data_IF_931559671718
#
_entry.id   IF_931559671718
#
_cell.length_a   1.000
_cell.length_b   1.000
_cell.length_c   1.000
_cell.angle_alpha   90.00
_cell.angle_beta   90.00
_cell.angle_gamma   90.00
#
_symmetry.space_group_name_H-M   'P 1'
#
loop_
_entity.id
_entity.type
_entity.pdbx_description
1 polymer ?
#
# COMPACT_ATOMS: atom_id res chain seq x y z
N UNK A 1 -6.84 -25.55 3.15
CA UNK A 1 -6.95 -25.26 4.25
C UNK A 1 -7.99 -24.90 4.66
N UNK A 2 -8.60 -25.27 5.87
CA UNK A 2 -9.93 -24.90 6.50
C UNK A 2 -9.15 -24.47 7.99
N UNK A 3 -9.22 -22.78 7.77
CA UNK A 3 -9.15 -22.54 9.08
C UNK A 3 -10.35 -22.25 10.02
N UNK A 4 -10.25 -22.34 10.99
CA UNK A 4 -10.90 -22.54 12.61
C UNK A 4 -11.14 -21.02 13.22
N UNK A 5 -12.19 -20.68 13.23
CA UNK A 5 -12.60 -19.79 14.04
C UNK A 5 -11.48 -18.98 15.23
N UNK A 6 -10.61 -20.23 16.06
CA UNK A 6 -9.62 -19.81 16.93
C UNK A 6 -8.56 -19.39 15.87
N UNK A 7 -7.77 -20.05 14.72
CA UNK A 7 -7.12 -19.70 14.04
C UNK A 7 -7.35 -17.93 13.61
N UNK A 8 -8.20 -17.63 13.49
CA UNK A 8 -8.57 -16.05 13.12
C UNK A 8 -8.65 -14.94 14.33
N UNK A 9 -9.02 -15.85 15.70
CA UNK A 9 -8.70 -14.92 16.95
C UNK A 9 -7.00 -14.93 17.37
N UNK A 10 -6.25 -15.92 16.96
CA UNK A 10 -4.98 -16.20 17.48
C UNK A 10 -4.03 -15.20 16.82
N UNK A 11 -4.71 -15.22 15.02
CA UNK A 11 -4.33 -13.80 14.00
C UNK A 11 -4.10 -12.82 14.70
N UNK A 12 -5.37 -12.42 15.13
CA UNK A 12 -5.77 -10.94 15.11
C UNK A 12 -5.25 -11.12 16.39
N UNK A 13 -5.11 -11.76 17.73
CA UNK A 13 -4.26 -10.77 19.00
C UNK A 13 -2.87 -10.62 18.00
N UNK A 14 -2.29 -11.60 17.43
CA UNK A 14 -0.40 -11.44 16.67
C UNK A 14 -0.38 -10.25 16.17
N UNK A 15 -1.34 -9.77 15.35
CA UNK A 15 -1.41 -8.76 14.62
C UNK A 15 -1.82 -7.11 15.24
N UNK A 16 -2.36 -7.49 16.44
CA UNK A 16 -2.57 -6.47 17.62
C UNK A 16 -1.15 -6.22 18.14
N UNK A 17 -0.64 -7.34 18.61
CA UNK A 17 0.64 -7.29 19.29
C UNK A 17 1.26 -6.67 18.77
N UNK A 18 1.68 -6.78 17.14
CA UNK A 18 2.22 -6.29 16.08
C UNK A 18 1.67 -4.49 16.00
N UNK A 19 0.54 -3.95 15.86
CA UNK A 19 0.77 -2.67 15.93
C UNK A 19 0.79 -2.04 17.56
N UNK A 20 0.87 -2.74 18.42
CA UNK A 20 1.18 -2.31 19.47
C UNK A 20 2.28 -2.08 20.01
N UNK A 21 3.46 -3.13 19.41
CA UNK A 21 5.11 -3.15 19.11
C UNK A 21 5.29 -1.71 17.99
N UNK A 22 4.77 -1.55 17.24
CA UNK A 22 4.71 -0.35 15.85
C UNK A 22 4.97 0.99 16.90
N UNK A 23 3.23 1.02 17.66
CA UNK A 23 3.01 2.16 18.10
C UNK A 23 4.26 2.43 19.32
N UNK A 24 5.07 1.82 20.19
CA UNK A 24 5.93 2.42 20.97
C UNK A 24 7.13 2.74 20.14
N UNK A 25 7.49 3.13 18.63
CA UNK A 25 8.56 3.72 18.21
C UNK A 25 7.51 5.28 17.57
N UNK A 26 6.68 4.75 16.43
CA UNK A 26 5.70 5.68 15.51
C UNK A 26 4.66 6.18 16.26
N UNK A 27 4.99 7.46 16.53
CA UNK A 27 3.37 8.57 16.97
C UNK A 27 3.17 9.04 16.04
N UNK A 28 1.46 8.72 16.56
CA UNK A 28 0.24 9.24 15.65
C UNK A 28 0.45 8.25 14.60
N UNK A 29 0.49 8.51 13.23
CA UNK A 29 0.18 7.71 12.06
C UNK A 29 -0.20 6.41 12.50
N UNK A 30 -1.38 6.43 13.01
CA UNK A 30 -2.04 4.42 13.22
C UNK A 30 -2.69 4.64 11.80
N UNK A 31 -3.55 5.60 11.42
CA UNK A 31 -3.95 4.79 9.89
C UNK A 31 -3.06 4.33 8.66
N UNK A 32 -2.13 4.80 8.76
CA UNK A 32 -1.06 4.85 7.94
C UNK A 32 0.08 3.25 8.40
N UNK A 33 0.27 3.03 9.55
CA UNK A 33 0.26 1.83 10.18
C UNK A 33 -0.99 0.81 9.31
N UNK A 34 -2.54 1.11 10.14
CA UNK A 34 -3.14 0.05 9.76
C UNK A 34 -3.21 -0.40 8.12
N UNK A 35 -3.27 0.73 7.11
CA UNK A 35 -3.20 0.14 6.09
C UNK A 35 -1.85 -0.05 5.35
N UNK A 36 -0.88 0.15 6.06
CA UNK A 36 0.45 -0.59 5.36
C UNK A 36 0.09 -2.27 5.82
N UNK A 37 0.12 -2.25 6.92
CA UNK A 37 -0.47 -3.83 7.49
C UNK A 37 -1.50 -4.69 6.65
N UNK A 38 -2.41 -3.81 6.50
CA UNK A 38 -3.59 -4.16 5.71
C UNK A 38 -3.02 -5.22 3.95
N UNK A 39 -2.50 -3.95 3.44
CA UNK A 39 -1.70 -3.94 2.18
C UNK A 39 -0.83 -5.47 2.17
N UNK A 40 0.31 -5.51 3.25
CA UNK A 40 1.07 -6.51 3.45
C UNK A 40 0.48 -7.79 3.84
N UNK A 41 -0.82 -7.59 4.40
CA UNK A 41 -1.84 -8.86 4.58
C UNK A 41 -2.56 -9.11 3.09
N UNK A 42 -3.15 -8.28 2.70
CA UNK A 42 -3.60 -8.78 1.22
C UNK A 42 -3.08 -8.94 0.07
N UNK A 43 -1.37 -9.14 0.18
CA UNK A 43 -0.28 -9.35 -0.95
C UNK A 43 -0.49 -8.22 -1.83
N UNK A 44 -0.55 -6.85 -1.56
CA UNK A 44 -0.54 -5.92 -2.26
C UNK A 44 0.25 -4.87 -1.92
N UNK A 45 0.32 -3.54 -2.59
CA UNK A 45 1.12 -2.44 -2.28
C UNK A 45 0.42 -1.59 -2.08
N UNK A 46 1.35 -0.26 -1.55
CA UNK A 46 0.55 0.76 -1.44
C UNK A 46 1.05 2.45 -1.59
N UNK A 47 0.78 3.33 -2.22
CA UNK A 47 1.20 4.43 -2.46
C UNK A 47 1.19 5.42 -1.12
N UNK A 48 2.39 5.91 -0.63
CA UNK A 48 2.06 6.89 -0.07
C UNK A 48 2.22 8.25 -0.05
N UNK A 49 1.16 9.34 0.43
CA UNK A 49 1.42 10.88 -0.25
C UNK A 49 1.54 11.69 1.44
N UNK A 50 2.48 12.36 1.47
CA UNK A 50 2.56 13.78 2.81
C UNK A 50 3.95 14.46 1.93
N UNK A 51 4.19 15.15 3.34
CA UNK A 51 5.07 16.22 3.26
C UNK A 51 6.74 15.07 3.41
N UNK A 52 7.86 15.92 3.23
CA UNK A 52 9.14 15.53 3.64
C UNK A 52 9.00 15.63 5.14
N UNK A 53 9.89 14.85 5.94
CA UNK A 53 9.89 14.72 7.39
C UNK A 53 9.37 14.38 8.16
N UNK A 54 8.26 14.11 7.29
CA UNK A 54 7.03 12.61 8.15
C UNK A 54 7.23 11.52 8.74
N UNK A 55 8.31 11.27 8.50
CA UNK A 55 8.54 9.61 9.24
C UNK A 55 8.80 8.80 8.41
N UNK A 56 8.48 8.74 7.15
CA UNK A 56 7.54 7.84 6.11
C UNK A 56 8.80 6.63 5.92
N UNK A 57 10.44 7.49 6.22
CA UNK A 57 10.82 6.04 5.83
C UNK A 57 10.94 5.23 7.40
N UNK A 58 11.10 5.93 8.60
CA UNK A 58 11.20 5.18 10.28
C UNK A 58 9.76 4.43 9.56
N UNK A 59 8.23 4.59 9.43
CA UNK A 59 7.34 4.18 9.34
C UNK A 59 7.54 2.27 8.74
N UNK A 60 7.76 2.83 7.79
CA UNK A 60 8.23 1.09 6.61
C UNK A 60 9.59 0.15 7.29
N UNK A 61 10.53 1.00 7.96
CA UNK A 61 11.22 0.02 8.73
C UNK A 61 11.12 -0.06 10.02
N UNK A 62 10.29 0.36 10.64
CA UNK A 62 9.85 0.13 12.05
C UNK A 62 9.05 -1.24 11.56
N UNK A 63 8.28 -1.50 10.66
CA UNK A 63 6.92 -2.23 10.49
C UNK A 63 8.03 -3.31 10.24
N UNK A 64 9.28 -3.65 9.28
CA UNK A 64 9.86 -4.55 8.20
C UNK A 64 10.67 -5.21 9.76
N UNK A 65 11.01 -4.34 10.82
CA UNK A 65 11.57 -4.88 12.36
C UNK A 65 11.40 -5.69 12.97
N UNK A 66 9.82 -5.30 13.12
CA UNK A 66 8.54 -5.90 13.89
C UNK A 66 7.71 -7.22 13.13
N UNK A 67 7.80 -7.51 11.75
CA UNK A 67 7.65 -8.37 10.91
C UNK A 67 8.70 -9.11 10.79
N UNK A 68 9.97 -8.89 10.95
CA UNK A 68 11.72 -9.26 10.79
C UNK A 68 11.14 -10.09 9.16
N UNK A 69 10.92 -8.70 8.34
CA UNK A 69 11.41 -9.02 6.96
C UNK A 69 12.83 -8.35 7.13
N UNK A 70 13.30 -8.63 5.71
CA UNK A 70 14.16 -7.62 5.04
C UNK A 70 13.98 -6.62 4.36
N UNK A 71 14.30 -5.35 4.48
CA UNK A 71 14.66 -3.98 3.77
C UNK A 71 15.27 -3.57 3.41
N UNK A 72 14.52 -2.79 2.31
CA UNK A 72 15.89 -1.50 1.42
C UNK A 72 14.81 -0.58 1.25
N UNK A 73 15.78 0.60 0.64
CA UNK A 73 15.36 1.79 0.40
C UNK A 73 16.08 2.29 -0.84
N UNK A 74 14.49 2.52 -1.75
CA UNK A 74 15.42 3.26 -3.13
C UNK A 74 15.01 4.52 -3.28
N UNK A 75 15.79 5.35 -3.18
CA UNK A 75 15.84 6.91 -3.72
C UNK A 75 15.55 6.93 -5.06
N UNK A 76 14.55 7.46 -5.41
CA UNK A 76 13.98 7.77 -6.73
C UNK A 76 14.93 9.26 -7.22
N UNK A 77 15.83 9.29 -8.13
CA UNK A 77 16.29 10.25 -8.73
C UNK A 77 16.44 10.31 -10.35
N UNK A 78 16.37 11.41 -10.27
CA UNK A 78 16.16 11.50 -12.10
C UNK A 78 17.38 11.08 -13.13
N UNK A 79 18.70 10.72 -12.69
CA UNK A 79 19.56 9.89 -12.83
C UNK A 79 19.79 8.16 -12.35
N UNK A 80 18.74 7.85 -11.89
CA UNK A 80 18.22 6.27 -11.60
C UNK A 80 18.00 5.45 -12.79
N UNK A 81 18.57 4.61 -12.65
CA UNK A 81 18.50 3.98 -13.31
C UNK A 81 17.45 2.54 -13.38
N UNK A 82 16.74 1.27 -14.26
CA UNK A 82 16.15 0.23 -14.15
C UNK A 82 17.03 -0.34 -13.43
N UNK A 83 18.60 -0.79 -14.13
CA UNK A 83 19.63 -1.79 -13.13
C UNK A 83 20.03 -1.33 -11.75
N UNK A 84 19.78 -0.39 -11.18
CA UNK A 84 19.77 -0.12 -9.56
C UNK A 84 19.09 -0.41 -8.80
N UNK A 85 17.74 -0.69 -9.69
CA UNK A 85 16.76 -1.28 -9.07
C UNK A 85 16.39 -2.74 -9.23
N UNK A 86 16.92 -3.08 -10.03
CA UNK A 86 16.71 -4.29 -10.28
C UNK A 86 18.18 -5.43 -10.42
N UNK A 87 19.15 -4.68 -10.17
CA UNK A 87 20.54 -5.47 -9.98
C UNK A 87 21.39 -5.81 -11.44
N UNK A 88 22.06 -6.13 -11.65
CA UNK A 88 22.42 -6.27 -12.99
C UNK A 88 23.54 -7.57 -12.94
N UNK A 89 24.06 -8.02 -13.97
CA UNK A 89 25.11 -8.83 -14.25
C UNK A 89 26.32 -8.57 -14.19
N UNK A 90 27.31 -9.23 -13.31
CA UNK A 90 29.04 -8.81 -13.48
C UNK A 90 29.72 -9.72 -14.01
N UNK A 91 30.92 -9.31 -14.67
CA UNK A 91 31.65 -10.54 -14.71
C UNK A 91 32.81 -11.19 -13.59
N UNK A 92 32.52 -11.99 -12.69
CA UNK A 92 33.73 -12.12 -11.95
C UNK A 92 34.66 -13.24 -12.46
N UNK A 93 36.15 -12.72 -12.61
CA UNK A 93 36.98 -13.90 -12.72
C UNK A 93 37.32 -14.73 -11.38
N UNK A 94 37.06 -15.76 -11.34
CA UNK A 94 37.37 -16.89 -10.10
C UNK A 94 39.18 -16.71 -10.70
N UNK A 95 39.06 -17.73 -9.19
CA UNK A 95 40.61 -17.66 -8.45
C UNK A 95 41.42 -18.62 -10.17
N UNK A 96 40.98 -19.46 -10.77
CA UNK A 96 41.45 -20.12 -11.93
C UNK A 96 41.08 -19.62 -13.39
N UNK A 97 41.34 -18.44 -13.10
CA UNK A 97 41.02 -17.36 -14.34
C UNK A 97 40.13 -17.69 -15.38
N UNK A 98 38.87 -18.17 -15.53
CA UNK A 98 37.72 -18.56 -15.67
C UNK A 98 36.77 -17.52 -15.37
N UNK A 99 36.04 -16.74 -16.43
CA UNK A 99 34.91 -15.35 -16.08
C UNK A 99 33.67 -15.99 -16.13
N UNK A 100 33.26 -15.63 -14.90
CA UNK A 100 31.92 -16.74 -14.82
C UNK A 100 30.63 -15.09 -14.37
N UNK A 101 29.46 -14.88 -15.07
CA UNK A 101 28.78 -13.83 -15.24
C UNK A 101 27.87 -14.17 -13.89
N UNK A 102 27.70 -13.43 -12.76
CA UNK A 102 27.32 -13.57 -11.59
C UNK A 102 26.30 -12.71 -11.59
N UNK A 103 25.28 -12.95 -10.82
CA UNK A 103 23.82 -11.62 -10.97
C UNK A 103 24.13 -11.00 -9.89
N UNK A 104 24.33 -9.91 -9.62
CA UNK A 104 24.33 -9.00 -8.18
C UNK A 104 22.66 -8.86 -7.96
N UNK A 105 21.87 -9.15 -7.16
CA UNK A 105 20.50 -8.63 -6.70
C UNK A 105 20.69 -7.19 -6.37
N UNK A 106 20.02 -6.60 -7.09
CA UNK A 106 18.97 -4.90 -7.07
C UNK A 106 18.24 -5.17 -5.11
N UNK A 107 18.12 -3.50 -5.04
CA UNK A 107 17.49 -3.67 -3.29
C UNK A 107 15.60 -3.73 -3.78
N UNK A 108 15.26 -4.02 -5.05
CA UNK A 108 13.99 -4.52 -5.20
C UNK A 108 14.14 -6.19 -4.74
N UNK A 109 14.98 -6.98 -4.38
CA UNK A 109 14.69 -8.45 -4.12
C UNK A 109 14.40 -8.01 -2.46
N UNK A 110 14.53 -6.94 -2.01
CA UNK A 110 14.37 -6.99 -0.32
C UNK A 110 12.77 -7.82 -0.44
N UNK A 111 11.85 -8.15 0.94
CA UNK A 111 11.00 -8.47 1.43
C UNK A 111 10.02 -6.75 1.33
N UNK A 112 10.13 -5.96 2.15
CA UNK A 112 9.91 -4.21 2.37
C UNK A 112 10.83 -3.83 1.41
N UNK A 113 9.96 -2.88 0.41
CA UNK A 113 10.52 -2.00 -0.18
C UNK A 113 10.22 -0.52 0.02
N UNK A 114 10.99 0.27 0.17
CA UNK A 114 10.52 1.56 0.26
C UNK A 114 10.86 2.35 -1.09
N UNK A 115 10.24 2.30 -1.83
CA UNK A 115 10.47 3.31 -3.43
C UNK A 115 10.20 4.97 -2.66
N UNK A 116 10.99 5.70 -2.25
CA UNK A 116 11.34 6.69 -2.05
C UNK A 116 11.07 7.87 -3.11
N UNK A 117 10.14 9.40 -2.91
CA UNK A 117 9.75 10.37 -4.16
C UNK A 117 10.16 9.49 -6.04
N UNK A 118 8.93 8.22 -6.01
CA UNK A 118 8.93 7.73 -7.21
C UNK A 118 8.82 8.91 -8.32
N UNK A 119 7.83 9.97 -8.54
CA UNK A 119 8.03 10.74 -9.50
C UNK A 119 8.95 11.36 -9.74
N UNK A 120 9.98 11.33 -9.17
CA UNK A 120 11.47 12.27 -9.43
C UNK A 120 12.28 11.35 -10.55
N UNK A 121 12.48 9.86 -10.77
CA UNK A 121 12.67 8.84 -11.30
C UNK A 121 11.89 9.40 -13.23
N UNK A 122 12.76 8.98 -13.82
CA UNK A 122 12.04 8.78 -15.62
C UNK A 122 10.68 7.61 -15.43
N UNK A 123 9.93 7.79 -16.49
CA UNK A 123 9.02 6.66 -16.71
C UNK A 123 9.37 5.19 -16.86
N UNK A 124 10.67 5.44 -16.96
CA UNK A 124 11.46 3.88 -17.49
C UNK A 124 11.74 3.38 -16.13
N UNK A 125 12.16 4.22 -15.40
CA UNK A 125 12.66 3.43 -14.48
C UNK A 125 11.56 3.20 -13.06
N UNK A 126 10.62 4.28 -12.86
CA UNK A 126 8.96 3.73 -13.00
C UNK A 126 8.36 2.47 -12.78
N UNK A 127 8.58 1.92 -14.46
CA UNK A 127 7.90 0.90 -15.05
C UNK A 127 8.78 -0.38 -14.63
N UNK A 128 10.08 -0.18 -14.17
CA UNK A 128 11.05 -1.33 -13.45
C UNK A 128 10.19 -1.64 -12.26
N UNK A 129 10.22 -1.29 -11.79
CA UNK A 129 9.57 -1.02 -10.11
C UNK A 129 8.35 -1.80 -10.14
N UNK A 130 7.10 -1.31 -11.22
CA UNK A 130 5.96 -1.12 -11.06
C UNK A 130 5.34 -2.31 -11.95
N UNK A 131 6.35 -2.82 -12.80
CA UNK A 131 6.36 -4.61 -13.75
C UNK A 131 6.81 -5.29 -12.33
N UNK A 132 7.68 -5.35 -11.60
CA UNK A 132 7.93 -6.11 -9.99
C UNK A 132 6.97 -6.13 -9.14
N UNK A 133 6.03 -5.31 -9.19
CA UNK A 133 4.63 -4.95 -7.90
C UNK A 133 3.71 -5.97 -8.77
N UNK A 134 3.35 -6.05 -10.31
CA UNK A 134 2.81 -6.79 -10.62
C UNK A 134 2.92 -8.33 -11.03
N UNK A 135 3.96 -8.35 -11.38
CA UNK A 135 4.52 -9.89 -11.59
C UNK A 135 4.98 -10.67 -10.86
N UNK A 136 5.12 -10.06 -9.45
CA UNK A 136 6.07 -10.26 -8.81
C UNK A 136 7.67 -11.36 -9.37
N UNK A 137 7.81 -10.71 -10.21
CA UNK A 137 9.06 -11.27 -11.08
C UNK A 137 9.66 -9.87 -11.45
N UNK A 138 11.57 -10.42 -11.99
CA UNK A 138 12.20 -9.34 -12.46
C UNK A 138 12.71 -10.12 -14.01
N UNK A 139 12.52 -9.48 -15.04
CA UNK A 139 13.44 -9.81 -16.27
C UNK A 139 15.08 -9.38 -16.75
N UNK A 140 15.87 -10.14 -16.38
CA UNK A 140 17.11 -9.69 -16.23
C UNK A 140 18.06 -10.75 -17.57
N UNK A 141 18.47 -10.00 -18.75
CA UNK A 141 19.14 -10.70 -19.67
C UNK A 141 18.64 -11.57 -20.31
N UNK A 142 17.26 -12.24 -20.39
CA UNK A 142 16.31 -12.91 -20.71
C UNK A 142 16.06 -13.74 -19.16
N UNK A 143 16.56 -13.87 -18.27
CA UNK A 143 16.25 -14.51 -16.75
C UNK A 143 15.37 -14.07 -16.08
N UNK A 144 14.21 -14.66 -15.88
CA UNK A 144 13.12 -14.27 -14.84
C UNK A 144 13.41 -14.57 -13.84
N UNK A 145 13.53 -13.81 -12.62
CA UNK A 145 14.01 -13.79 -10.96
C UNK A 145 12.74 -13.50 -10.00
N UNK A 146 12.03 -14.77 -9.54
CA UNK A 146 10.71 -14.58 -8.75
C UNK A 146 11.22 -13.43 -7.12
N UNK A 147 10.47 -12.91 -6.84
CA UNK A 147 10.79 -11.88 -5.42
C UNK A 147 10.67 -12.84 -4.75
N UNK A 148 11.38 -12.72 -3.54
CA UNK A 148 10.76 -13.64 -2.12
C UNK A 148 10.16 -13.02 -1.58
N UNK A 149 9.33 -14.16 -1.35
CA UNK A 149 7.49 -13.59 -0.42
C UNK A 149 7.87 -13.57 1.23
N UNK A 150 7.70 -12.91 1.87
CA UNK A 150 5.87 -11.59 1.25
C UNK A 150 6.86 -10.59 0.21
N UNK A 151 6.42 -9.94 -0.43
CA UNK A 151 6.84 -8.63 -1.33
C UNK A 151 5.90 -7.83 -0.96
N UNK A 152 6.23 -6.65 -0.25
CA UNK A 152 5.44 -5.67 0.29
C UNK A 152 6.37 -4.14 -1.06
N UNK A 153 6.02 -3.47 -1.58
CA UNK A 153 6.60 -1.70 -1.33
C UNK A 153 5.51 -1.19 -1.03
N UNK A 154 5.96 -0.06 -0.25
CA UNK A 154 5.95 1.25 -0.43
C UNK A 154 6.08 2.01 -0.95
N UNK A 155 5.59 2.92 -2.14
CA UNK A 155 5.99 3.72 -2.59
C UNK A 155 5.41 5.63 -2.08
N UNK A 156 6.67 6.18 -2.30
CA UNK A 156 6.02 7.81 -1.48
C UNK A 156 6.28 8.44 -2.77
N UNK A 157 5.06 10.01 -2.39
CA UNK A 157 5.11 10.70 -3.14
C UNK A 157 5.20 12.15 -2.70
N UNK A 158 5.79 13.02 -3.29
CA UNK A 158 5.96 14.69 -2.92
C UNK A 158 4.81 15.37 -3.36
N UNK A 159 3.46 16.07 -2.84
CA UNK A 159 2.74 16.82 -3.66
C UNK A 159 3.08 18.01 -4.27
N UNK A 160 4.15 18.47 -3.04
CA UNK A 160 4.47 19.71 -3.43
C UNK A 160 5.70 20.26 -4.32
N UNK A 161 6.55 18.78 -4.65
CA UNK A 161 7.70 19.11 -5.45
C UNK A 161 7.20 18.62 -7.10
N UNK A 162 7.07 19.82 -7.85
CA UNK A 162 6.17 19.98 -9.05
C UNK A 162 7.33 19.55 -10.23
N UNK A 163 8.22 20.90 -9.88
CA UNK A 163 9.08 21.05 -10.81
C UNK A 163 10.40 19.82 -10.64
N UNK A 164 10.66 19.18 -12.64
CA UNK A 164 11.55 18.22 -12.56
C UNK A 164 11.05 16.95 -11.95
N UNK A 165 9.59 16.55 -11.95
CA UNK A 165 9.19 15.31 -11.29
C UNK A 165 8.45 14.84 -12.67
N UNK A 166 8.27 13.84 -12.85
CA UNK A 166 7.17 12.62 -13.49
C UNK A 166 6.14 12.07 -12.66
N UNK A 167 4.78 12.50 -12.79
CA UNK A 167 3.52 11.83 -12.53
C UNK A 167 3.54 10.69 -12.78
N UNK A 168 2.91 9.92 -11.92
CA UNK A 168 2.79 8.57 -11.96
C UNK A 168 1.33 8.33 -13.08
N UNK A 169 1.10 7.87 -13.96
CA UNK A 169 0.16 7.69 -14.90
C UNK A 169 -1.31 7.51 -14.14
N UNK A 170 -2.52 7.47 -14.22
CA UNK A 170 -3.38 6.80 -13.54
C UNK A 170 -3.60 5.33 -13.39
N UNK A 171 -3.69 4.87 -14.80
CA UNK A 171 -3.20 3.20 -14.56
C UNK A 171 -1.63 2.76 -14.44
N UNK A 172 -0.84 3.42 -13.85
CA UNK A 172 -0.23 2.62 -12.84
C UNK A 172 -0.20 3.33 -11.84
N UNK A 173 -0.78 4.03 -11.13
CA UNK A 173 -1.25 4.25 -10.00
C UNK A 173 -2.44 3.22 -9.68
N UNK A 174 -2.77 3.07 -10.00
CA UNK A 174 -4.88 1.65 -10.57
C UNK A 174 -3.48 0.30 -9.68
N UNK A 175 -1.75 0.03 -9.73
CA UNK A 175 -1.68 -0.67 -8.98
C UNK A 175 -1.36 -1.19 -7.77
N UNK A 176 -1.44 -0.12 -7.06
CA UNK A 176 -1.43 0.30 -5.84
C UNK A 176 -3.18 -0.40 -5.16
N UNK A 177 -2.66 -0.60 -3.97
CA UNK A 177 -4.09 -1.41 -3.36
C UNK A 177 -5.02 -0.16 -3.13
N UNK A 178 -4.08 0.83 -1.93
CA UNK A 178 -4.85 1.70 -1.58
C UNK A 178 -3.59 3.20 -1.78
N UNK A 179 -4.10 4.56 -1.96
CA UNK A 179 -3.16 5.84 -1.83
C UNK A 179 -3.27 6.25 0.03
N UNK A 180 -2.14 6.14 0.93
CA UNK A 180 -2.30 6.68 2.12
C UNK A 180 -1.75 8.11 2.43
N UNK A 181 -3.01 8.50 3.10
CA UNK A 181 -2.56 10.18 3.34
C UNK A 181 -2.02 10.58 4.64
N UNK A 182 -0.73 10.90 4.68
CA UNK A 182 0.27 11.24 6.26
C UNK A 182 -0.26 12.72 6.52
N UNK A 183 -1.20 13.07 7.69
CA UNK A 183 -0.95 14.24 7.75
C UNK A 183 -0.14 14.88 8.33
N UNK A 184 0.08 16.31 8.77
CA UNK A 184 0.78 16.75 9.53
C UNK A 184 0.71 16.71 11.30
N UNK A 185 1.51 16.06 12.14
CA UNK A 185 1.48 15.64 13.22
C UNK A 185 0.53 16.56 14.12
N UNK A 186 -0.18 16.27 15.10
CA UNK A 186 -0.62 17.27 15.97
C UNK A 186 0.42 17.88 17.54
N UNK A 187 0.26 19.33 17.58
CA UNK A 187 1.23 19.72 19.21
C UNK A 187 1.66 18.40 20.04
N UNK A 188 0.69 17.79 20.42
CA UNK A 188 0.62 16.71 21.30
C UNK A 188 1.81 15.58 20.75
N UNK A 189 1.80 14.97 19.40
CA UNK A 189 2.49 14.32 18.70
C UNK A 189 3.54 14.49 18.46
N UNK A 190 3.69 15.48 18.15
CA UNK A 190 5.10 16.50 17.97
C UNK A 190 6.04 16.83 19.28
N UNK A 191 5.11 16.90 20.43
CA UNK A 191 5.77 16.92 21.96
C UNK A 191 6.74 15.22 22.08
N UNK A 192 5.75 13.98 21.85
CA UNK A 192 5.98 13.35 22.21
C UNK A 192 6.92 12.28 21.48
N UNK A 193 6.70 13.14 20.01
CA UNK A 193 8.18 12.53 18.80
C UNK A 193 9.77 13.07 18.99
N UNK A 194 9.59 14.31 19.66
CA UNK A 194 10.40 14.93 20.61
C UNK A 194 11.29 14.40 21.30
N UNK A 195 10.23 14.01 22.53
CA UNK A 195 10.85 13.46 23.79
C UNK A 195 11.52 11.99 23.82
N UNK A 196 10.93 11.42 22.31
CA UNK A 196 11.28 10.08 22.06
C UNK A 196 12.42 10.21 21.33
N UNK A 197 13.04 11.09 20.43
CA UNK A 197 14.06 11.09 19.79
C UNK A 197 14.94 11.78 19.82
N UNK A 198 15.09 12.99 20.73
CA UNK A 198 16.28 13.42 21.82
C UNK A 198 16.59 12.90 22.90
N UNK A 199 15.46 12.33 23.37
CA UNK A 199 15.88 11.36 24.76
C UNK A 199 16.99 9.93 24.54
N UNK A 200 17.94 10.01 25.25
CA UNK A 200 19.07 8.93 25.65
C UNK A 200 18.62 7.49 25.38
N UNK A 201 17.19 7.45 25.11
CA UNK A 201 16.90 5.77 24.89
C UNK A 201 16.59 5.24 23.63
N UNK A 202 17.19 4.15 23.44
CA UNK A 202 16.63 3.68 22.01
C UNK A 202 15.85 2.62 22.74
N UNK A 203 14.81 2.66 21.45
CA UNK A 203 13.98 1.90 22.01
C UNK A 203 14.21 0.73 21.12
N UNK A 204 14.64 -0.43 21.81
CA UNK A 204 14.42 -1.93 21.01
C UNK A 204 13.52 -2.50 20.50
N UNK A 205 12.88 -3.01 19.41
CA UNK A 205 11.87 -2.90 18.74
C UNK A 205 11.99 -4.92 18.67
N UNK A 206 10.57 -5.41 19.60
CA UNK A 206 10.68 -6.98 19.28
C UNK A 206 10.21 -7.56 17.79
N UNK A 207 10.65 -8.49 17.21
CA UNK A 207 10.55 -9.43 16.06
C UNK A 207 8.68 -10.02 16.92
N UNK A 208 8.03 -9.98 16.11
CA UNK A 208 6.84 -10.47 16.56
C UNK A 208 6.16 -11.70 15.62
N UNK A 209 6.37 -11.66 14.41
CA UNK A 209 5.72 -12.31 13.05
C UNK A 209 6.91 -12.40 12.68
N UNK A 210 7.22 -13.50 11.51
CA UNK A 210 8.27 -13.42 10.48
C UNK A 210 7.59 -13.82 8.98
N UNK A 211 8.05 -13.91 8.02
CA UNK A 211 7.77 -14.06 6.92
C UNK A 211 7.33 -15.22 6.54
N UNK A 212 6.63 -16.19 7.19
CA UNK A 212 5.93 -17.49 6.80
C UNK A 212 4.58 -17.08 7.71
N UNK A 213 5.04 -16.54 8.98
CA UNK A 213 3.57 -15.95 9.49
C UNK A 213 2.73 -15.17 8.43
N UNK A 214 3.75 -14.26 8.18
CA UNK A 214 2.84 -13.02 7.08
C UNK A 214 2.18 -14.12 5.90
N UNK A 215 2.66 -14.68 5.26
CA UNK A 215 2.18 -15.63 4.13
C UNK A 215 1.36 -16.58 4.54
N UNK A 216 1.32 -17.57 5.54
CA UNK A 216 0.33 -17.57 6.55
C UNK A 216 -1.32 -16.51 6.23
N UNK A 217 -1.11 -15.35 7.10
CA UNK A 217 -1.96 -14.73 7.53
C UNK A 217 -2.75 -14.26 5.79
N UNK A 218 -1.40 -14.14 4.83
CA UNK A 218 -2.24 -13.99 3.36
C UNK A 218 -2.82 -15.25 2.82
N UNK A 219 -2.99 -16.10 3.46
CA UNK A 219 -3.56 -17.15 2.79
C UNK A 219 -5.05 -16.78 3.77
N UNK A 220 -4.86 -17.10 4.96
CA UNK A 220 -6.40 -16.82 6.09
C UNK A 220 -6.94 -15.34 5.20
N UNK A 221 -6.49 -14.38 4.83
CA UNK A 221 -7.28 -13.14 3.99
C UNK A 221 -7.95 -13.63 2.71
N UNK A 222 -7.34 -14.66 2.33
CA UNK A 222 -8.28 -15.15 0.90
C UNK A 222 -9.03 -15.97 1.01
N UNK A 223 -9.12 -16.83 2.29
CA UNK A 223 -10.26 -17.30 2.83
C UNK A 223 -11.57 -16.71 3.62
N UNK A 224 -11.26 -15.49 3.74
CA UNK A 224 -11.80 -14.54 4.60
C UNK A 224 -13.23 -14.45 4.14
N UNK A 225 -14.53 -14.79 4.31
CA UNK A 225 -16.21 -15.06 3.32
C UNK A 225 -16.28 -13.54 3.15
N UNK A 226 -17.06 -13.51 1.98
CA UNK A 226 -17.98 -12.31 1.90
C UNK A 226 -19.00 -12.82 1.41
N UNK A 227 -20.40 -12.52 1.85
CA UNK A 227 -21.36 -12.72 1.62
C UNK A 227 -22.02 -11.80 0.47
N UNK A 228 -22.66 -12.42 -0.68
CA UNK A 228 -23.54 -12.06 -2.18
C UNK A 228 -23.81 -10.29 -1.44
N UNK A 229 -24.52 -9.94 -0.74
CA UNK A 229 -25.18 -8.63 -0.44
C UNK A 229 -23.65 -7.71 0.01
N UNK A 230 -22.97 -8.66 0.58
CA UNK A 230 -21.88 -7.13 0.44
C UNK A 230 -20.82 -7.08 -0.29
N UNK A 231 -21.23 -8.16 -1.47
CA UNK A 231 -20.28 -7.97 -2.85
C UNK A 231 -21.07 -7.19 -3.65
N UNK A 232 -22.46 -6.98 -3.96
CA UNK A 232 -23.38 -6.25 -4.53
C UNK A 232 -22.78 -4.98 -3.90
N UNK A 233 -23.24 -4.21 -2.37
CA UNK A 233 -22.77 -3.21 -2.14
C UNK A 233 -21.51 -2.75 -2.58
N UNK A 234 -20.37 -3.57 -2.75
CA UNK A 234 -19.25 -3.07 -2.90
C UNK A 234 -19.37 -3.20 -4.52
N UNK A 235 -19.85 -3.50 -5.48
CA UNK A 235 -20.03 -3.28 -6.68
C UNK A 235 -20.69 -1.71 -6.79
N UNK A 236 -21.79 -1.96 -5.85
CA UNK A 236 -22.61 -0.37 -5.99
C UNK A 236 -22.13 0.87 -5.77
N UNK A 237 -21.29 0.73 -4.88
CA UNK A 237 -20.30 1.98 -4.36
C UNK A 237 -19.49 2.06 -5.51
N UNK A 238 -18.75 1.15 -6.51
CA UNK A 238 -17.54 1.38 -7.68
C UNK A 238 -18.90 1.55 -8.50
N UNK A 239 -19.62 1.18 -8.87
CA UNK A 239 -20.74 1.81 -9.97
C UNK A 239 -20.73 3.36 -9.84
N UNK A 240 -21.49 3.29 -8.73
CA UNK A 240 -21.56 5.02 -8.22
C UNK A 240 -20.50 5.78 -8.58
N UNK A 241 -19.10 5.59 -8.77
CA UNK A 241 -18.34 6.53 -9.08
C UNK A 241 -18.05 6.72 -10.55
N UNK A 242 -19.08 6.60 -11.08
CA UNK A 242 -18.66 6.70 -12.55
C UNK A 242 -19.97 7.94 -13.02
N UNK A 243 -19.83 8.83 -13.69
CA UNK A 243 -20.25 10.08 -14.07
C UNK A 243 -21.90 9.49 -14.69
N UNK A 244 -21.77 8.68 -15.93
CA UNK A 244 -22.98 8.50 -16.45
C UNK A 244 -23.93 7.36 -15.78
N UNK A 245 -23.25 6.93 -14.54
CA UNK A 245 -24.54 5.63 -14.17
C UNK A 245 -24.32 6.37 -12.22
N UNK A 246 -23.83 7.04 -12.11
CA UNK A 246 -23.94 7.69 -10.42
C UNK A 246 -25.45 8.08 -10.63
N UNK A 247 -25.77 7.57 -9.23
CA UNK A 247 -27.31 8.13 -8.19
C UNK A 247 -26.94 9.50 -7.58
N UNK A 248 -25.36 9.69 -7.17
CA UNK A 248 -24.95 11.13 -6.51
C UNK A 248 -24.72 11.72 -7.38
N UNK A 249 -25.38 13.02 -7.66
CA UNK A 249 -25.33 14.25 -8.91
C UNK A 249 -23.88 14.83 -8.51
N UNK A 250 -23.19 15.07 -7.55
CA UNK A 250 -21.31 15.89 -7.61
C UNK A 250 -20.91 14.61 -8.10
N UNK A 251 -20.98 13.73 -8.60
CA UNK A 251 -20.58 12.56 -8.95
C UNK A 251 -20.73 12.52 -10.86
N UNK A 252 -21.78 13.14 -10.81
CA UNK A 252 -22.12 13.26 -12.47
C UNK A 252 -21.58 14.99 -12.65
N UNK A 253 -21.30 15.52 -11.82
CA UNK A 253 -20.94 16.96 -12.19
C UNK A 253 -19.56 16.78 -11.89
N UNK A 254 -18.38 16.38 -11.38
CA UNK A 254 -17.25 16.77 -10.62
C UNK A 254 -16.18 15.41 -10.95
N UNK A 255 -16.96 14.73 -11.47
CA UNK A 255 -16.14 13.05 -11.89
C UNK A 255 -15.81 12.83 -13.13
N UNK A 256 -14.34 12.80 -13.92
CA UNK A 256 -14.55 12.59 -15.24
C UNK A 256 -14.23 11.44 -15.80
N UNK A 257 -13.39 10.37 -14.77
CA UNK A 257 -13.61 8.98 -14.44
C UNK A 257 -13.21 8.19 -13.29
N UNK A 258 -14.39 7.42 -13.07
CA UNK A 258 -14.68 6.29 -11.97
C UNK A 258 -13.61 5.23 -11.82
N UNK A 259 -14.49 4.41 -11.00
CA UNK A 259 -13.00 3.16 -10.21
C UNK A 259 -12.99 2.24 -10.92
N UNK A 260 -12.55 1.74 -12.11
CA UNK A 260 -12.50 0.24 -12.73
C UNK A 260 -12.71 -1.11 -11.90
N UNK A 261 -12.77 -2.44 -12.46
CA UNK A 261 -12.28 -3.54 -11.86
C UNK A 261 -11.28 -3.88 -10.30
N UNK A 262 -9.85 -3.07 -10.92
CA UNK A 262 -9.00 -3.01 -9.53
C UNK A 262 -9.32 -2.57 -8.65
N UNK A 263 -10.03 -1.42 -8.81
CA UNK A 263 -10.61 -0.60 -7.52
C UNK A 263 -11.57 -1.97 -6.76
N UNK A 264 -12.00 -2.56 -7.67
CA UNK A 264 -13.32 -3.16 -6.23
C UNK A 264 -12.60 -4.58 -5.55
N UNK A 265 -11.68 -5.00 -6.57
CA UNK A 265 -10.80 -5.97 -6.08
C UNK A 265 -9.99 -5.68 -5.10
N UNK A 266 -9.41 -4.42 -4.89
CA UNK A 266 -8.13 -3.65 -4.40
C UNK A 266 -9.42 -3.61 -2.96
N UNK A 267 -10.49 -3.09 -2.84
CA UNK A 267 -11.73 -2.72 -1.96
C UNK A 267 -11.93 -4.07 -0.93
N UNK A 268 -12.34 -5.43 -1.92
CA UNK A 268 -12.93 -6.39 -1.18
C UNK A 268 -11.35 -6.97 -0.59
N UNK A 269 -10.08 -6.93 -1.23
CA UNK A 269 -9.02 -7.67 -0.37
C UNK A 269 -8.20 -6.66 0.95
N UNK A 270 -8.34 -5.40 0.58
CA UNK A 270 -8.47 -4.49 2.19
C UNK A 270 -9.57 -4.99 3.03
N UNK A 271 -10.55 -4.93 2.53
CA UNK A 271 -11.81 -5.07 3.33
C UNK A 271 -11.83 -6.77 4.05
N UNK A 272 -11.29 -7.65 3.71
CA UNK A 272 -11.20 -8.62 3.88
C UNK A 272 -9.88 -8.93 5.13
N UNK A 273 -8.54 -8.17 4.39
CA UNK A 273 -7.33 -7.87 5.82
C UNK A 273 -7.84 -6.99 7.06
N UNK A 274 -9.28 -6.15 6.55
CA UNK A 274 -9.25 -5.56 7.87
C UNK A 274 -9.96 -6.42 9.00
N UNK A 275 -10.96 -7.36 8.29
CA UNK A 275 -12.02 -8.50 8.89
C UNK A 275 -10.73 -9.34 9.74
N UNK A 276 -9.51 -9.60 9.63
CA UNK A 276 -8.88 -10.51 9.55
C UNK A 276 -8.15 -10.01 10.77
N UNK A 277 -7.49 -8.19 10.75
CA UNK A 277 -6.95 -7.67 12.08
C UNK A 277 -8.21 -7.88 12.82
N UNK A 278 -9.45 -7.60 12.84
CA UNK A 278 -10.74 -7.52 14.02
C UNK A 278 -11.21 -9.10 14.03
N UNK A 279 -10.15 -10.11 14.06
CA UNK A 279 -10.80 -11.79 14.65
C UNK A 279 -11.87 -12.23 13.59
N UNK A 280 -12.26 -11.92 12.74
CA UNK A 280 -13.52 -12.59 12.10
C UNK A 280 -12.93 -12.74 10.74
N UNK A 281 -13.42 -13.98 10.39
CA UNK A 281 -13.63 -14.62 8.93
C UNK A 281 -14.77 -14.52 8.22
N UNK A 282 -15.22 -13.05 8.40
CA UNK A 282 -16.19 -12.48 7.61
C UNK A 282 -15.92 -10.65 6.89
N UNK A 283 -16.91 -10.87 5.94
CA UNK A 283 -16.47 -8.71 5.59
C UNK A 283 -17.92 -8.56 6.21
N UNK A 284 -17.48 -7.33 6.91
CA UNK A 284 -18.75 -6.18 7.14
C UNK A 284 -19.15 -5.13 6.40
N UNK A 285 -20.29 -4.34 6.42
CA UNK A 285 -20.13 -3.04 5.81
C UNK A 285 -19.01 -2.23 6.27
N UNK A 286 -18.96 -2.44 7.70
CA UNK A 286 -18.24 -1.40 8.34
C UNK A 286 -16.80 -1.50 7.85
N UNK A 287 -16.44 -2.77 7.14
CA UNK A 287 -15.22 -2.91 6.97
C UNK A 287 -14.66 -2.55 5.50
N UNK A 288 -16.13 -2.53 4.77
CA UNK A 288 -16.04 -1.60 3.16
C UNK A 288 -15.60 -0.19 3.06
N UNK A 289 -17.17 0.25 4.23
CA UNK A 289 -16.69 1.78 4.40
C UNK A 289 -15.12 2.21 5.00
N UNK A 290 -14.96 1.46 5.95
CA UNK A 290 -13.55 2.04 6.50
C UNK A 290 -12.31 2.09 5.42
N UNK A 291 -12.63 1.39 4.59
CA UNK A 291 -11.44 1.03 3.66
C UNK A 291 -11.19 2.01 2.30
N UNK A 292 -12.68 2.36 2.04
CA UNK A 292 -13.49 2.87 0.60
C UNK A 292 -12.44 4.15 0.04
N UNK A 293 -12.58 5.45 1.13
CA UNK A 293 -11.63 6.12 0.77
C UNK A 293 -9.70 6.37 0.48
N UNK A 294 -9.48 5.08 1.05
CA UNK A 294 -7.91 5.07 1.04
C UNK A 294 -7.77 4.22 -0.80
N UNK A 295 -8.85 3.44 -1.15
CA UNK A 295 -8.81 2.69 -2.44
C UNK A 295 -9.04 3.67 -3.03
N UNK A 296 -9.56 4.67 -3.26
CA UNK A 296 -10.51 5.59 -4.45
C UNK A 296 -9.79 6.46 -4.60
N UNK A 297 -9.68 7.05 -3.84
CA UNK A 297 -8.99 8.32 -3.76
C UNK A 297 -7.72 8.69 -4.86
N UNK A 298 -7.22 7.28 -5.35
CA UNK A 298 -6.21 7.85 -6.35
C UNK A 298 -7.02 7.10 -7.72
N UNK A 299 -8.50 6.76 -7.95
CA UNK A 299 -9.19 6.28 -9.08
C UNK A 299 -9.77 6.86 -9.59
N UNK A 300 -10.74 8.18 -8.36
CA UNK A 300 -11.45 8.88 -8.74
C UNK A 300 -10.94 10.27 -9.27
N UNK A 301 -10.84 10.51 -10.75
CA UNK A 301 -10.53 11.70 -11.69
C UNK A 301 -11.15 12.57 -11.40
N UNK A 302 -11.34 13.70 -10.76
CA UNK A 302 -11.83 15.18 -11.04
C UNK A 302 -12.11 15.62 -12.62
N UNK A 303 -13.44 15.94 -13.12
CA UNK A 303 -12.57 16.80 -14.20
C UNK A 303 -12.75 18.73 -13.93
N UNK A 304 -12.43 19.49 -14.73
CA UNK A 304 -11.86 21.02 -14.72
C UNK A 304 -12.66 21.48 -13.65
N UNK A 305 -14.15 21.39 -14.02
CA UNK A 305 -15.41 22.29 -12.60
C UNK A 305 -14.80 21.43 -11.06
N UNK A 306 -14.67 20.26 -10.98
CA UNK A 306 -14.78 19.88 -9.81
C UNK A 306 -13.34 20.84 -9.38
N UNK A 307 -12.20 20.17 -9.89
CA UNK A 307 -10.96 20.95 -9.48
C UNK A 307 -11.05 22.61 -8.95
N UNK A 308 -11.39 23.07 -10.01
CA UNK A 308 -11.52 24.65 -10.14
C UNK A 308 -12.64 24.84 -8.68
N UNK A 309 -13.27 24.11 -8.33
CA UNK A 309 -14.14 24.46 -7.37
C UNK A 309 -13.47 23.89 -5.48
N UNK A 310 -12.14 23.11 -5.96
CA UNK A 310 -11.13 22.88 -5.00
C UNK A 310 -12.12 21.62 -4.37
N UNK A 311 -12.61 20.51 -5.02
CA UNK A 311 -13.02 19.59 -4.86
C UNK A 311 -12.35 18.32 -4.46
N UNK A 312 -12.84 17.22 -3.44
CA UNK A 312 -11.52 16.11 -3.08
C UNK A 312 -12.60 15.04 -3.39
N UNK A 313 -11.60 13.82 -4.06
CA UNK A 313 -12.19 12.34 -3.84
C UNK A 313 -12.15 12.21 -2.63
N UNK A 314 -11.63 12.25 -1.77
CA UNK A 314 -12.52 11.74 -0.25
C UNK A 314 -13.54 12.04 -0.01
N UNK A 315 -14.17 13.50 -0.26
CA UNK A 315 -16.01 14.03 -0.45
C UNK A 315 -16.97 13.43 -0.81
N UNK A 316 -16.01 13.20 -2.08
CA UNK A 316 -16.87 12.64 -3.27
C UNK A 316 -17.13 10.77 -2.95
N UNK A 317 -16.42 10.13 -2.17
CA UNK A 317 -16.53 9.08 -1.96
C UNK A 317 -16.72 8.75 -0.82
N UNK A 318 -17.24 9.98 0.51
CA UNK A 318 -17.91 9.94 1.12
C UNK A 318 -19.47 10.31 0.70
N UNK A 319 -19.84 11.12 0.08
CA UNK A 319 -21.32 11.03 -0.89
C UNK A 319 -21.50 10.26 -0.79
N UNK A 320 -20.84 9.10 -1.75
CA UNK A 320 -21.43 7.82 -2.21
C UNK A 320 -21.89 7.11 -1.21
N UNK A 321 -20.73 6.86 -0.07
CA UNK A 321 -21.35 5.75 0.89
C UNK A 321 -22.30 6.27 2.18
N UNK A 322 -22.36 7.96 1.64
CA UNK A 322 -23.72 8.57 2.54
C UNK A 322 -25.28 7.62 1.69
N UNK A 323 -25.06 7.54 1.03
CA UNK A 323 -26.02 7.56 -0.61
C UNK A 323 -26.26 6.06 -0.65
N UNK A 324 -25.69 5.74 -1.01
CA UNK A 324 -25.32 3.75 -1.23
C UNK A 324 -25.88 3.27 0.15
N UNK A 325 -27.02 2.41 0.02
CA UNK A 325 -27.55 1.90 1.24
C UNK A 325 -27.59 0.42 0.92
N UNK A 326 -27.27 -0.75 1.47
CA UNK A 326 -27.33 -1.54 1.66
C UNK A 326 -28.88 -2.62 1.29
N UNK A 327 -28.61 -3.13 0.07
CA UNK A 327 -29.98 -3.92 -0.22
C UNK A 327 -30.79 -2.91 -1.17
N UNK A 328 -30.29 -1.60 -1.57
CA UNK A 328 -31.25 -1.23 -2.77
C UNK A 328 -30.10 -1.47 -4.24
N UNK A 329 -30.98 -2.13 -4.81
CA UNK A 329 -30.49 -2.12 -6.17
C UNK A 329 -30.55 -1.03 -7.16
N UNK A 330 -29.34 -0.42 -7.18
CA UNK A 330 -29.56 0.88 -8.10
C UNK A 330 -30.09 0.70 -10.06
#
# INVERSE_FOLDING_TARGET
MTFTTEDYENMSKRLEEVKTEIGQFIVGQREAVEFAIYCVLADGHALLEGLPGLGKTMLIRTISEVLDLSFSRIQFTPDLMPSDITGTSMIERLENGKQQFTFQKGPIFSQMVLADEINRATPKTQSALLEAMGEKTVTILGDTKLMNRPFFVLATQNPIEMEGTYPLPEAQMDRFLCKILVSYPTKAELIEITKRTTGGHSIELNKIMNAKDIVYAQQMVKEVLIADDMLEYAVDIIAATHPESSVVPEIAQYVQYGSGPRGLQSLIKLAKARALVAGRFHVSIADIKSVARPVLRHRLLLNYEGEAEGKTADELVDLILQTIKQGQTI
#
